data_IF_570835509579
#
_entry.id   IF_570835509579
#
_cell.length_a   1.000
_cell.length_b   1.000
_cell.length_c   1.000
_cell.angle_alpha   90.00
_cell.angle_beta   90.00
_cell.angle_gamma   90.00
#
_symmetry.space_group_name_H-M   'P 1'
#
loop_
_entity.id
_entity.type
_entity.pdbx_description
1 polymer ?
#
# COMPACT_ATOMS: atom_id res chain seq x y z
N UNK A 1 -8.92 -13.65 3.90
CA UNK A 1 -8.67 -14.08 2.52
C UNK A 1 -6.84 -13.83 2.80
N UNK A 2 -5.85 -14.00 3.21
CA UNK A 2 -4.70 -13.36 3.12
C UNK A 2 -3.98 -14.06 1.96
N UNK A 3 -3.71 -12.96 1.34
CA UNK A 3 -2.78 -13.57 0.00
C UNK A 3 -1.55 -14.37 0.54
N UNK A 4 -1.25 -15.35 0.36
CA UNK A 4 -0.16 -15.80 1.17
C UNK A 4 1.01 -15.17 0.09
N UNK A 5 1.84 -14.51 0.03
CA UNK A 5 3.19 -14.18 -0.37
C UNK A 5 3.77 -14.60 0.77
N UNK A 6 4.68 -15.75 0.40
CA UNK A 6 5.36 -16.56 1.35
C UNK A 6 7.14 -15.68 0.56
N UNK A 7 7.83 -15.26 1.67
CA UNK A 7 9.44 -14.86 0.60
C UNK A 7 9.73 -15.94 0.36
N UNK A 8 10.62 -15.64 -0.96
CA UNK A 8 11.61 -16.70 -1.17
C UNK A 8 12.50 -17.32 -0.46
N UNK A 9 13.08 -18.52 -0.21
CA UNK A 9 13.90 -18.51 0.68
C UNK A 9 14.88 -18.90 0.16
N UNK A 10 16.02 -18.01 -0.28
CA UNK A 10 17.75 -18.52 -0.59
C UNK A 10 18.47 -19.44 0.41
N UNK A 11 18.83 -20.33 -0.05
CA UNK A 11 19.28 -21.95 0.40
C UNK A 11 20.80 -21.37 0.42
N UNK A 12 21.28 -21.43 1.42
CA UNK A 12 22.99 -21.29 1.95
C UNK A 12 23.32 -20.08 1.72
N UNK A 13 24.18 -19.26 2.06
CA UNK A 13 25.15 -18.13 1.72
C UNK A 13 25.94 -17.85 3.30
N UNK A 14 26.84 -18.78 3.49
CA UNK A 14 28.06 -18.58 4.86
C UNK A 14 28.12 -17.35 5.18
N UNK A 15 27.59 -15.78 5.49
CA UNK A 15 27.12 -14.95 6.07
C UNK A 15 26.21 -14.25 6.08
N UNK A 16 26.13 -13.50 7.61
CA UNK A 16 24.92 -12.64 7.82
C UNK A 16 24.76 -11.58 6.77
N UNK A 17 23.66 -12.15 5.78
CA UNK A 17 22.91 -11.34 4.71
C UNK A 17 22.25 -10.14 5.42
N UNK A 18 22.34 -8.89 4.68
CA UNK A 18 21.26 -8.06 5.20
C UNK A 18 20.06 -8.28 4.21
N UNK A 19 18.94 -8.88 4.75
CA UNK A 19 18.01 -9.47 3.47
C UNK A 19 17.23 -8.20 3.32
N UNK A 20 17.09 -7.73 2.62
CA UNK A 20 16.35 -6.48 2.02
C UNK A 20 14.96 -7.04 1.41
N UNK A 21 13.78 -6.93 1.77
CA UNK A 21 12.52 -7.69 1.80
C UNK A 21 11.99 -6.19 0.78
N UNK A 22 11.20 -6.33 -0.13
CA UNK A 22 10.75 -5.55 -1.57
C UNK A 22 9.37 -5.89 -1.21
N UNK A 23 8.18 -5.24 -0.81
CA UNK A 23 7.03 -5.34 -1.51
C UNK A 23 6.64 -4.85 -2.70
N UNK A 24 6.25 -4.76 -3.61
CA UNK A 24 5.26 -4.63 -4.67
C UNK A 24 3.79 -4.64 -4.31
N UNK A 25 2.90 -3.39 -4.59
CA UNK A 25 1.59 -3.33 -4.10
C UNK A 25 0.40 -2.75 -5.23
N UNK A 26 -0.33 -2.79 -5.86
CA UNK A 26 -1.41 -1.79 -6.50
C UNK A 26 -2.49 -2.20 -5.79
N UNK A 27 -2.64 -0.63 -4.79
CA UNK A 27 -3.52 -0.86 -3.35
C UNK A 27 -4.96 -0.71 -4.21
N UNK A 28 -5.34 -0.51 -5.43
CA UNK A 28 -6.81 0.50 -5.73
C UNK A 28 -7.03 1.54 -5.21
N UNK A 29 -6.86 2.58 -5.85
CA UNK A 29 -7.35 3.98 -5.44
C UNK A 29 -8.36 4.01 -4.93
N UNK A 30 -8.65 4.97 -3.66
CA UNK A 30 -9.94 5.19 -3.17
C UNK A 30 -10.89 5.76 -4.44
N UNK A 31 -10.33 6.95 -4.82
CA UNK A 31 -10.86 7.79 -5.85
C UNK A 31 -12.08 6.69 -6.92
N UNK A 32 -10.95 5.37 -7.11
CA UNK A 32 -12.20 4.53 -7.77
C UNK A 32 -12.99 3.65 -7.45
N UNK A 33 -13.13 3.98 -5.88
CA UNK A 33 -14.55 2.97 -5.61
C UNK A 33 -15.57 3.57 -5.94
N UNK A 34 -15.98 4.69 -6.58
CA UNK A 34 -17.26 5.86 -6.95
C UNK A 34 -17.23 4.98 -8.83
N UNK A 35 -16.43 4.03 -9.05
CA UNK A 35 -16.75 3.46 -10.48
C UNK A 35 -17.64 2.17 -10.36
N UNK A 36 -17.68 1.63 -9.44
CA UNK A 36 -19.02 1.06 -9.17
C UNK A 36 -18.60 -0.69 -9.67
N UNK A 37 -17.06 -0.65 -10.02
CA UNK A 37 -17.25 -2.28 -10.62
C UNK A 37 -16.54 -3.08 -9.50
N UNK A 38 -16.83 -3.05 -8.65
CA UNK A 38 -16.65 -4.76 -7.24
C UNK A 38 -18.09 -4.81 -6.73
N UNK A 39 -18.93 -5.05 -7.96
CA UNK A 39 -20.56 -5.39 -8.00
C UNK A 39 -20.45 -6.36 -6.76
N UNK A 40 -20.01 -7.36 -6.77
CA UNK A 40 -19.96 -8.18 -5.55
C UNK A 40 -19.10 -8.04 -3.91
N UNK A 41 -18.53 -7.15 -3.97
CA UNK A 41 -17.83 -6.15 -2.78
C UNK A 41 -18.83 -5.44 -2.19
N UNK A 42 -19.12 -5.91 -1.00
CA UNK A 42 -20.01 -5.10 0.14
C UNK A 42 -19.45 -3.50 0.25
N UNK A 43 -20.19 -2.83 -0.26
CA UNK A 43 -19.60 -0.98 0.23
C UNK A 43 -18.81 -1.36 1.48
N UNK A 44 -19.39 -1.26 2.78
CA UNK A 44 -18.33 -1.68 4.12
C UNK A 44 -17.48 -1.51 4.00
N UNK A 45 -16.56 -2.64 2.64
CA UNK A 45 -15.24 -3.24 2.69
C UNK A 45 -14.60 -2.33 2.12
N UNK A 46 -15.27 -1.44 0.88
CA UNK A 46 -14.61 -0.38 0.49
C UNK A 46 -14.57 1.14 0.73
N UNK A 47 -14.50 1.18 2.15
CA UNK A 47 -14.41 2.20 2.97
C UNK A 47 -12.78 2.72 3.53
N UNK A 48 -12.72 3.67 3.32
CA UNK A 48 -11.42 4.21 3.50
C UNK A 48 -10.90 3.43 4.61
N UNK A 49 -11.94 3.58 6.01
CA UNK A 49 -11.08 3.35 6.71
C UNK A 49 -11.09 1.51 7.04
N UNK A 50 -11.43 1.29 6.60
CA UNK A 50 -11.55 -0.33 6.65
C UNK A 50 -10.71 -0.66 6.25
N UNK A 51 -10.22 -0.14 4.85
CA UNK A 51 -9.06 -0.56 3.93
C UNK A 51 -7.83 0.02 4.78
N UNK A 52 -7.57 0.87 5.10
CA UNK A 52 -6.27 1.36 5.93
C UNK A 52 -6.11 -0.27 7.14
N UNK A 53 -6.69 -0.38 7.78
CA UNK A 53 -6.57 -0.86 8.54
C UNK A 53 -6.25 -2.43 7.80
N UNK A 54 -6.69 -3.07 7.17
CA UNK A 54 -6.31 -3.99 6.16
C UNK A 54 -4.85 -3.89 5.43
N UNK A 55 -4.56 -2.83 4.79
CA UNK A 55 -3.28 -2.31 4.19
C UNK A 55 -2.60 -2.18 5.74
N UNK A 56 -2.82 -2.05 6.48
CA UNK A 56 -1.53 -1.90 7.54
C UNK A 56 -1.43 -3.14 8.21
N UNK A 57 -2.50 -3.91 8.60
CA UNK A 57 -2.15 -5.20 8.57
C UNK A 57 -1.16 -6.05 7.96
N UNK A 58 -1.47 -5.86 6.41
CA UNK A 58 -0.87 -6.30 5.20
C UNK A 58 0.60 -6.40 5.38
N UNK A 59 0.95 -4.90 5.13
CA UNK A 59 2.28 -4.06 5.37
C UNK A 59 3.01 -4.85 6.41
N UNK A 60 2.29 -4.89 7.96
CA UNK A 60 3.25 -5.08 8.91
C UNK A 60 3.15 -6.56 9.25
N UNK A 61 2.41 -7.54 8.67
CA UNK A 61 2.82 -8.80 8.63
C UNK A 61 3.83 -9.12 8.23
N UNK A 62 4.50 -8.80 6.91
CA UNK A 62 5.64 -8.76 5.93
C UNK A 62 6.96 -8.12 6.44
N UNK A 63 6.67 -6.68 7.18
CA UNK A 63 7.33 -5.67 7.59
C UNK A 63 8.66 -5.09 6.44
N UNK A 64 8.12 -5.44 5.25
CA UNK A 64 8.99 -4.57 4.24
C UNK A 64 10.00 -4.26 4.74
N UNK A 65 11.06 -3.66 3.88
CA UNK A 65 12.58 -2.78 3.89
C UNK A 65 11.84 -1.27 3.28
N UNK A 66 11.43 -1.65 1.62
CA UNK A 66 10.75 -0.95 0.78
C UNK A 66 9.47 -1.40 0.29
N UNK A 67 8.68 -0.42 0.38
CA UNK A 67 7.18 -0.82 -0.85
C UNK A 67 6.91 0.06 -1.88
N UNK A 68 6.28 -0.55 -2.72
CA UNK A 68 6.60 0.18 -3.87
C UNK A 68 4.83 -0.19 -4.63
N UNK A 69 4.28 1.21 -3.87
CA UNK A 69 2.71 1.25 -4.06
C UNK A 69 2.45 1.57 -5.53
N UNK A 70 1.31 1.17 -6.37
CA UNK A 70 0.70 1.94 -7.44
C UNK A 70 -0.73 2.22 -7.39
N UNK A 71 -1.53 2.95 -7.91
CA UNK A 71 -2.72 3.64 -7.03
C UNK A 71 -3.01 4.24 -6.46
N UNK A 72 -1.66 4.73 -5.77
CA UNK A 72 -1.36 5.35 -4.37
C UNK A 72 -2.12 6.51 -4.00
N UNK A 73 -3.33 7.18 -4.16
CA UNK A 73 -4.41 8.02 -4.09
C UNK A 73 -4.61 7.99 -2.26
N UNK A 74 -4.01 7.40 -1.02
CA UNK A 74 -4.38 7.58 -0.13
C UNK A 74 -2.83 7.31 0.92
N UNK A 75 -1.79 7.16 -0.39
CA UNK A 75 -0.34 6.98 0.63
C UNK A 75 0.12 7.41 1.58
N UNK A 76 -0.42 8.91 1.79
CA UNK A 76 -0.15 9.38 3.18
C UNK A 76 -0.75 9.22 4.39
N UNK A 77 -2.08 8.25 4.06
CA UNK A 77 -2.81 7.93 5.35
C UNK A 77 -1.81 6.31 5.42
N UNK A 78 -1.84 5.52 4.69
CA UNK A 78 -1.05 4.30 4.62
C UNK A 78 0.25 4.65 5.58
N UNK A 79 0.69 5.37 5.08
CA UNK A 79 2.62 5.95 5.83
C UNK A 79 2.53 6.33 7.77
N UNK A 80 1.69 7.06 7.47
CA UNK A 80 0.68 7.74 8.97
C UNK A 80 0.76 6.33 10.04
N UNK A 81 -0.16 5.75 9.44
CA UNK A 81 -0.66 4.20 9.81
C UNK A 81 0.15 3.34 10.60
N UNK A 82 1.13 3.07 9.45
CA UNK A 82 2.36 2.35 9.78
C UNK A 82 3.48 2.47 11.00
N UNK A 83 4.01 4.17 10.70
CA UNK A 83 4.93 4.64 11.07
C UNK A 83 4.78 4.61 12.43
N UNK A 84 3.25 4.28 13.24
CA UNK A 84 3.09 4.40 14.69
C UNK A 84 3.46 3.25 15.24
N UNK A 85 3.46 1.91 14.63
CA UNK A 85 3.86 0.83 15.51
C UNK A 85 5.16 0.50 15.47
N UNK A 86 6.42 0.72 15.06
CA UNK A 86 7.45 -0.16 15.24
C UNK A 86 8.43 1.19 15.20
N UNK A 87 9.88 1.07 16.34
CA UNK A 87 10.64 1.85 16.08
C UNK A 87 12.12 2.19 15.36
N UNK A 88 11.45 2.54 14.27
CA UNK A 88 12.07 3.01 12.98
C UNK A 88 10.32 3.69 11.92
N UNK A 89 10.25 5.09 11.54
CA UNK A 89 9.45 5.41 11.40
C UNK A 89 9.62 4.87 9.46
N UNK A 90 8.68 4.82 8.99
CA UNK A 90 9.31 4.87 7.06
C UNK A 90 8.81 6.24 6.91
N UNK A 91 9.49 6.13 5.74
CA UNK A 91 9.31 7.41 5.22
C UNK A 91 8.88 7.24 3.89
N UNK A 92 8.29 8.12 2.86
CA UNK A 92 7.49 8.15 1.47
C UNK A 92 8.29 8.99 0.47
N UNK A 93 8.59 8.85 -0.49
CA UNK A 93 8.04 10.02 -2.28
C UNK A 93 6.99 9.14 -2.81
N UNK A 94 6.08 10.71 -3.28
CA UNK A 94 4.96 10.46 -4.08
C UNK A 94 5.16 11.31 -5.11
N UNK A 95 4.67 10.28 -6.27
CA UNK A 95 4.30 10.52 -7.49
C UNK A 95 3.62 10.56 -8.54
N UNK A 96 2.69 11.77 -8.24
CA UNK A 96 1.19 11.67 -8.77
C UNK A 96 1.28 11.91 -10.57
N UNK A 97 0.36 11.03 -10.46
CA UNK A 97 -0.28 10.94 -12.46
C UNK A 97 -0.27 12.28 -12.95
N UNK A 98 0.12 12.97 -13.62
CA UNK A 98 -0.59 14.34 -14.29
C UNK A 98 -1.76 14.22 -14.58
N UNK A 99 -2.23 13.39 -14.97
CA UNK A 99 -3.56 13.16 -15.74
C UNK A 99 -4.29 12.14 -15.13
N UNK A 100 -4.40 12.54 -13.87
CA UNK A 100 -4.92 10.93 -12.89
C UNK A 100 -6.88 11.02 -13.08
N UNK A 101 -7.30 10.23 -13.13
CA UNK A 101 -8.65 9.58 -13.30
C UNK A 101 -9.27 9.40 -11.96
N UNK A 102 -8.69 9.66 -11.03
CA UNK A 102 -8.95 9.87 -9.74
C UNK A 102 -10.14 11.12 -9.77
N UNK A 103 -9.20 11.91 -10.37
CA UNK A 103 -9.67 13.55 -10.14
C UNK A 103 -11.15 14.00 -11.10
N UNK A 104 -11.95 12.34 -11.55
CA UNK A 104 -12.94 12.73 -12.18
C UNK A 104 -14.19 12.73 -11.39
N UNK A 105 -13.80 12.46 -10.15
CA UNK A 105 -14.56 11.88 -9.18
C UNK A 105 -14.75 13.00 -7.88
N UNK A 106 -15.70 12.98 -7.43
CA UNK A 106 -15.89 14.63 -6.56
C UNK A 106 -15.71 14.42 -5.30
N UNK A 107 -15.76 13.45 -4.43
CA UNK A 107 -14.98 12.42 -3.34
C UNK A 107 -13.50 11.78 -3.08
N UNK A 108 -12.96 12.97 -4.40
CA UNK A 108 -11.27 11.95 -4.42
C UNK A 108 -10.33 12.27 -3.23
N UNK A 109 -9.20 11.58 -3.34
CA UNK A 109 -8.50 12.01 -2.23
C UNK A 109 -6.95 13.08 -2.85
N UNK A 110 -7.00 13.47 -4.60
CA UNK A 110 -6.07 13.70 -4.97
C UNK A 110 -5.82 12.72 -6.37
N UNK A 111 -4.90 13.28 -7.15
CA UNK A 111 -4.19 12.03 -8.01
C UNK A 111 -4.06 10.56 -7.26
N UNK A 112 -4.30 9.70 -8.23
CA UNK A 112 -3.25 8.61 -7.75
C UNK A 112 -2.13 8.35 -8.63
N UNK A 113 -0.83 7.50 -8.03
CA UNK A 113 0.36 7.63 -8.53
C UNK A 113 0.86 6.47 -8.06
N UNK A 114 2.57 6.78 -8.25
CA UNK A 114 3.26 5.66 -7.24
C UNK A 114 4.11 6.44 -6.22
N UNK A 115 3.69 5.40 -5.09
CA UNK A 115 4.58 5.61 -3.67
C UNK A 115 5.98 4.75 -3.29
N UNK A 116 6.99 5.33 -3.11
CA UNK A 116 8.22 4.01 -2.50
C UNK A 116 7.99 4.91 -1.31
N UNK A 117 7.77 3.49 -0.53
CA UNK A 117 8.06 3.67 1.12
C UNK A 117 9.09 3.12 1.59
N UNK A 118 10.12 3.48 2.52
CA UNK A 118 11.15 3.11 2.88
C UNK A 118 11.49 3.57 4.71
N UNK A 119 12.21 2.54 5.02
CA UNK A 119 13.00 2.68 6.57
C UNK A 119 14.50 1.78 6.56
#
# INVERSE_FOLDING_TARGET
MSAFFRPFEVTSINQPIDCLCVMQWNIFAQGFVQKNEFAYCPSDLLKVEKRLELFKSEILDYSPDIICLQEADIHSQIVSAISYQKSGSYEHIFAPKPLSPCLAYNSNFGPDGMAVVFR
#
